data_IF_558306006762
#
_entry.id   IF_558306006762
#
_cell.length_a   1.000
_cell.length_b   1.000
_cell.length_c   1.000
_cell.angle_alpha   90.00
_cell.angle_beta   90.00
_cell.angle_gamma   90.00
#
_symmetry.space_group_name_H-M   'P 1'
#
loop_
_entity.id
_entity.type
_entity.pdbx_description
1 polymer ?
#
# COMPACT_ATOMS: atom_id res chain seq x y z
N UNK A 1 7.11 -11.17 -21.64
CA UNK A 1 5.53 -11.51 -20.39
C UNK A 1 5.27 -10.12 -19.74
N UNK A 2 4.00 -9.55 -19.27
CA UNK A 2 3.89 -8.31 -18.61
C UNK A 2 4.37 -8.52 -17.43
N UNK A 3 4.64 -6.94 -16.95
CA UNK A 3 5.22 -6.88 -15.45
C UNK A 3 4.34 -7.46 -14.01
N UNK A 4 5.06 -7.70 -13.49
CA UNK A 4 3.95 -8.69 -12.54
C UNK A 4 4.10 -7.18 -11.43
N UNK A 5 3.33 -6.79 -10.87
CA UNK A 5 3.34 -6.14 -9.36
C UNK A 5 2.71 -7.44 -8.12
N UNK A 6 3.74 -7.24 -7.09
CA UNK A 6 3.10 -7.24 -5.80
C UNK A 6 3.03 -6.60 -4.83
N UNK A 7 1.76 -5.91 -4.24
CA UNK A 7 1.80 -4.98 -3.39
C UNK A 7 1.34 -6.01 -2.34
N UNK A 8 2.71 -5.30 -1.22
CA UNK A 8 2.26 -6.27 0.24
C UNK A 8 2.20 -5.20 1.53
N UNK A 9 0.54 -5.31 1.90
CA UNK A 9 0.36 -3.81 3.04
C UNK A 9 -0.61 -4.65 3.89
N UNK A 10 -0.58 -4.05 5.12
CA UNK A 10 -1.11 -4.41 6.76
C UNK A 10 -2.52 -4.89 6.02
N UNK A 11 -2.89 -3.45 5.62
CA UNK A 11 -4.94 -3.52 6.12
C UNK A 11 -5.55 -3.68 4.64
N UNK A 12 -6.96 -3.96 4.20
CA UNK A 12 -7.77 -3.51 2.93
C UNK A 12 -8.02 -2.12 2.99
N UNK A 13 -7.01 -1.55 2.00
CA UNK A 13 -7.36 -0.32 1.96
C UNK A 13 -5.89 0.42 1.25
N UNK A 14 -4.93 -0.10 2.14
CA UNK A 14 -3.37 0.85 2.41
C UNK A 14 -2.80 0.96 1.04
N UNK A 15 -3.59 -0.27 0.28
CA UNK A 15 -2.79 0.05 -1.39
C UNK A 15 -3.27 1.28 -2.15
N UNK A 16 -4.24 1.19 -1.80
CA UNK A 16 -5.16 2.34 -2.73
C UNK A 16 -5.10 3.62 -2.14
N UNK A 17 -5.14 3.83 -0.76
CA UNK A 17 -4.74 5.03 0.11
C UNK A 17 -3.24 5.92 -0.92
N UNK A 18 -2.36 4.99 -0.80
CA UNK A 18 -0.53 5.10 -0.57
C UNK A 18 -0.31 5.34 -2.22
N UNK A 19 -0.55 4.31 -2.64
CA UNK A 19 -0.20 3.57 -3.91
C UNK A 19 -1.08 3.43 -5.27
N UNK A 20 -2.29 3.87 -5.01
CA UNK A 20 -3.41 3.51 -5.60
C UNK A 20 -3.26 4.15 -7.24
N UNK A 21 -3.10 5.18 -7.47
CA UNK A 21 -2.67 5.93 -8.84
C UNK A 21 -1.45 5.44 -9.66
N UNK A 22 -0.38 4.87 -8.84
CA UNK A 22 0.63 4.08 -9.48
C UNK A 22 0.61 2.93 -9.89
N UNK A 23 -0.60 2.40 -8.71
CA UNK A 23 -1.11 0.74 -9.31
C UNK A 23 -1.93 0.44 -10.48
N UNK A 24 -2.57 1.37 -10.71
CA UNK A 24 -3.34 1.69 -11.81
C UNK A 24 -2.98 1.89 -13.26
N UNK A 25 -1.74 2.99 -13.22
CA UNK A 25 -1.02 3.47 -14.07
C UNK A 25 -0.30 2.20 -14.83
N UNK A 26 0.50 1.57 -13.82
CA UNK A 26 1.28 0.62 -14.14
C UNK A 26 0.47 -0.74 -14.53
N UNK A 27 -0.79 -0.92 -14.49
CA UNK A 27 -2.06 -2.00 -14.89
C UNK A 27 -2.26 -1.49 -15.83
N UNK A 28 -2.30 -0.09 -16.59
CA UNK A 28 -2.91 0.91 -17.41
C UNK A 28 -1.82 0.90 -18.67
N UNK A 29 -0.76 0.44 -18.26
CA UNK A 29 0.91 -0.10 -19.03
C UNK A 29 0.96 -1.91 -19.61
N UNK A 30 0.14 -2.16 -18.89
CA UNK A 30 -0.05 -3.79 -19.14
C UNK A 30 0.01 -4.63 -18.59
N UNK A 31 1.04 -4.13 -17.27
CA UNK A 31 1.53 -5.17 -15.90
C UNK A 31 0.18 -5.74 -15.04
N UNK A 32 0.28 -6.75 -14.73
CA UNK A 32 -0.28 -7.54 -13.67
C UNK A 32 -0.33 -6.90 -12.21
N UNK A 33 -1.28 -7.13 -11.19
CA UNK A 33 -1.32 -6.56 -9.98
C UNK A 33 -1.93 -7.54 -8.91
N UNK A 34 -1.24 -7.82 -8.19
CA UNK A 34 -1.81 -8.29 -6.81
C UNK A 34 -1.86 -7.85 -5.42
N UNK A 35 -2.79 -8.06 -4.91
CA UNK A 35 -2.36 -7.01 -3.15
C UNK A 35 -2.82 -7.89 -2.43
N UNK A 36 -1.18 -8.24 -1.49
CA UNK A 36 -1.47 -9.04 -0.53
C UNK A 36 -1.76 -8.28 0.75
N UNK A 37 -2.63 -8.63 1.29
CA UNK A 37 -3.14 -7.63 2.49
C UNK A 37 -3.02 -8.78 3.84
N UNK A 38 -2.27 -8.09 4.73
CA UNK A 38 -1.62 -8.95 5.80
C UNK A 38 -3.17 -9.45 6.87
N UNK A 39 -3.49 -8.37 7.48
CA UNK A 39 -4.72 -8.03 8.17
C UNK A 39 -6.15 -8.49 7.68
N UNK A 40 -6.94 -8.92 9.11
CA UNK A 40 -8.28 -9.26 8.28
C UNK A 40 -8.83 -7.28 8.57
N UNK A 41 -8.29 -6.50 9.11
CA UNK A 41 -8.81 -5.40 9.64
C UNK A 41 -10.18 -5.31 10.20
N UNK A 42 -10.13 -6.41 11.60
CA UNK A 42 -11.56 -6.44 12.39
C UNK A 42 -11.73 -5.23 13.13
N UNK A 43 -10.70 -4.70 13.46
CA UNK A 43 -10.65 -3.46 14.67
C UNK A 43 -11.03 -2.06 13.51
N UNK A 44 -11.27 -1.41 12.58
CA UNK A 44 -11.56 -0.21 12.14
C UNK A 44 -13.09 0.07 11.76
N UNK A 45 -13.76 -0.06 13.47
CA UNK A 45 -14.91 0.56 13.43
C UNK A 45 -15.54 0.78 14.54
N UNK A 46 -16.09 1.75 14.77
CA UNK A 46 -17.21 2.03 16.25
C UNK A 46 -18.77 1.68 16.16
N UNK A 47 -18.98 0.90 14.61
CA UNK A 47 -20.28 0.54 15.05
C UNK A 47 -20.48 -1.09 14.65
N UNK A 48 -19.82 -1.86 13.43
CA UNK A 48 -19.54 -3.03 13.41
C UNK A 48 -18.83 -4.11 14.62
N UNK A 49 -19.15 -5.15 14.65
CA UNK A 49 -18.46 -6.36 15.40
C UNK A 49 -17.37 -6.82 14.51
N UNK A 50 -16.69 -7.39 15.05
CA UNK A 50 -15.24 -7.98 14.53
C UNK A 50 -15.65 -8.85 13.75
N UNK A 51 -16.76 -9.99 13.64
CA UNK A 51 -16.93 -10.55 12.63
C UNK A 51 -17.74 -10.38 11.07
N UNK A 52 -18.89 -9.44 10.90
CA UNK A 52 -19.21 -8.24 10.49
C UNK A 52 -17.97 -8.00 9.97
N UNK A 53 -17.09 -6.95 10.38
CA UNK A 53 -16.57 -6.18 9.63
C UNK A 53 -15.45 -6.75 8.95
N UNK A 54 -15.16 -8.09 9.38
CA UNK A 54 -14.21 -9.01 8.16
C UNK A 54 -15.03 -9.36 7.01
N UNK A 55 -15.91 -10.04 7.26
CA UNK A 55 -16.96 -10.21 6.10
C UNK A 55 -16.76 -8.91 5.00
N UNK A 56 -17.19 -7.83 5.49
CA UNK A 56 -17.37 -6.66 4.92
C UNK A 56 -15.71 -6.44 4.18
N UNK A 57 -15.01 -6.03 5.22
CA UNK A 57 -14.12 -5.41 4.64
C UNK A 57 -13.33 -6.16 3.05
N UNK A 58 -13.95 -7.61 3.51
CA UNK A 58 -12.82 -8.70 2.37
C UNK A 58 -13.51 -8.34 1.14
N UNK A 59 -14.68 -8.26 1.28
CA UNK A 59 -15.37 -7.87 0.25
C UNK A 59 -15.37 -6.78 -1.08
N UNK A 60 -15.26 -5.35 0.27
CA UNK A 60 -14.78 -3.93 0.10
C UNK A 60 -13.53 -4.52 -0.83
N UNK A 61 -12.49 -4.85 -0.17
CA UNK A 61 -11.45 -4.93 -1.03
C UNK A 61 -11.20 -5.74 -2.19
N UNK A 62 -12.54 -6.79 -2.58
CA UNK A 62 -12.59 -7.54 -4.03
C UNK A 62 -12.90 -6.43 -4.71
N UNK A 63 -13.77 -5.85 -4.23
CA UNK A 63 -14.54 -4.83 -5.35
C UNK A 63 -13.56 -3.67 -5.81
N UNK A 64 -12.69 -3.04 -4.74
CA UNK A 64 -11.64 -2.08 -5.21
C UNK A 64 -10.55 -2.70 -5.94
N UNK A 65 -10.26 -4.12 -5.82
CA UNK A 65 -9.36 -4.31 -6.98
C UNK A 65 -9.96 -4.88 -7.97
N UNK A 66 -11.44 -5.11 -8.20
CA UNK A 66 -11.89 -5.22 -9.76
C UNK A 66 -11.90 -3.47 -10.33
N UNK A 67 -11.63 -2.37 -9.54
CA UNK A 67 -12.10 -1.02 -9.69
C UNK A 67 -10.65 -0.55 -10.61
N UNK A 68 -9.33 -1.21 -9.94
CA UNK A 68 -8.09 -1.11 -10.05
C UNK A 68 -7.90 -1.70 -11.39
N UNK A 69 -8.31 -3.12 -11.80
CA UNK A 69 -8.29 -3.57 -12.34
C UNK A 69 -6.86 -4.82 -12.41
N UNK A 70 -6.82 -5.33 -10.77
CA UNK A 70 -5.93 -6.05 -10.49
C UNK A 70 -6.74 -7.09 -10.43
N UNK A 71 -5.66 -8.03 -9.65
CA UNK A 71 -5.91 -9.57 -9.63
C UNK A 71 -7.11 -9.76 -8.49
N UNK A 72 -7.70 -10.70 -7.53
CA UNK A 72 -8.69 -10.56 -6.63
C UNK A 72 -7.24 -11.25 -5.37
N UNK A 73 -7.61 -9.69 -4.29
CA UNK A 73 -6.84 -10.02 -3.18
C UNK A 73 -6.45 -10.95 -2.64
N UNK A 74 -4.97 -11.26 -2.26
CA UNK A 74 -4.69 -12.17 -1.15
C UNK A 74 -5.22 -11.94 0.04
N UNK A 75 -6.10 -12.23 0.67
CA UNK A 75 -5.21 -12.23 2.20
C UNK A 75 -5.45 -13.07 2.90
N UNK A 76 -4.06 -13.06 4.08
CA UNK A 76 -3.49 -13.87 4.71
C UNK A 76 -4.33 -14.18 6.08
N UNK A 77 -5.27 -13.21 6.67
CA UNK A 77 -6.22 -13.54 7.13
C UNK A 77 -5.54 -13.45 9.06
N UNK A 78 -4.69 -12.56 9.12
CA UNK A 78 -3.82 -12.51 10.58
C UNK A 78 -4.62 -11.42 11.31
N UNK A 79 -5.01 -11.34 12.78
CA UNK A 79 -5.66 -10.45 13.48
C UNK A 79 -5.38 -8.90 13.29
N UNK A 80 -5.95 -8.10 12.88
CA UNK A 80 -5.46 -6.53 13.10
C UNK A 80 -5.30 -6.03 14.00
N UNK A 81 -4.27 -5.36 14.31
CA UNK A 81 -3.24 -5.01 15.82
C UNK A 81 -2.25 -6.01 16.15
N UNK A 82 -2.47 -7.64 15.77
CA UNK A 82 -1.82 -8.52 16.04
C UNK A 82 -0.81 -8.84 15.34
N UNK A 83 0.01 -8.33 14.37
CA UNK A 83 1.04 -8.77 13.44
C UNK A 83 2.35 -8.63 14.45
N UNK A 84 2.11 -7.70 15.23
CA UNK A 84 3.86 -7.73 16.30
C UNK A 84 3.52 -8.59 17.33
N UNK A 85 2.75 -9.56 17.36
CA UNK A 85 2.80 -10.71 18.66
C UNK A 85 3.29 -11.61 17.90
N UNK A 86 3.00 -11.74 16.24
CA UNK A 86 3.74 -13.10 15.30
C UNK A 86 4.79 -13.95 15.88
N UNK A 87 5.04 -14.92 15.44
CA UNK A 87 6.58 -15.41 15.93
C UNK A 87 7.49 -14.55 15.28
N UNK A 88 8.65 -13.96 16.02
CA UNK A 88 9.96 -13.59 14.57
C UNK A 88 9.96 -14.11 13.94
N UNK A 89 9.45 -13.24 12.33
CA UNK A 89 10.27 -13.69 11.43
C UNK A 89 9.07 -14.45 10.49
N UNK A 90 8.00 -14.90 11.17
CA UNK A 90 6.66 -16.01 10.84
C UNK A 90 5.68 -15.02 9.47
N UNK A 91 5.99 -13.38 9.39
CA UNK A 91 5.05 -12.57 8.54
C UNK A 91 6.11 -12.73 7.33
N UNK A 92 7.64 -12.30 7.38
CA UNK A 92 8.66 -12.49 6.63
C UNK A 92 8.69 -13.65 5.83
N UNK A 93 8.97 -14.95 6.37
CA UNK A 93 8.49 -16.23 5.38
C UNK A 93 7.34 -16.05 4.46
N UNK A 94 6.18 -16.28 5.13
CA UNK A 94 5.05 -15.66 4.26
C UNK A 94 5.21 -14.58 3.02
N UNK A 95 5.94 -13.71 3.24
CA UNK A 95 6.44 -12.56 1.93
C UNK A 95 7.40 -13.53 0.83
N UNK A 96 8.41 -13.69 1.90
CA UNK A 96 9.30 -14.25 0.98
C UNK A 96 8.63 -15.45 0.05
N UNK A 97 7.92 -16.48 0.30
CA UNK A 97 7.20 -17.16 -0.40
C UNK A 97 6.17 -16.80 -1.52
N UNK A 98 5.80 -15.75 -1.11
CA UNK A 98 4.85 -14.82 -2.25
C UNK A 98 5.90 -14.01 -2.95
N UNK A 99 6.76 -13.84 -2.61
CA UNK A 99 7.45 -13.36 -3.83
C UNK A 99 8.03 -13.89 -4.25
N UNK A 100 8.91 -15.69 -3.94
CA UNK A 100 9.05 -16.64 -4.95
C UNK A 100 8.10 -17.48 -5.79
N UNK A 101 6.77 -17.39 -5.67
CA UNK A 101 6.04 -17.81 -5.98
C UNK A 101 4.72 -17.09 -7.26
N UNK A 102 5.14 -15.60 -6.78
CA UNK A 102 4.52 -14.71 -7.99
C UNK A 102 5.24 -14.12 -8.79
N UNK A 103 6.58 -14.27 -8.64
CA UNK A 103 7.96 -13.42 -9.34
C UNK A 103 8.07 -12.32 -9.51
N UNK A 104 7.67 -11.58 -8.88
CA UNK A 104 7.23 -9.65 -8.88
C UNK A 104 8.82 -9.00 -9.79
N UNK A 105 8.27 -8.50 -10.67
CA UNK A 105 8.86 -7.63 -11.54
C UNK A 105 9.01 -5.94 -10.57
N UNK A 106 7.97 -5.76 -10.07
CA UNK A 106 7.79 -4.60 -8.91
C UNK A 106 7.08 -5.41 -7.56
N UNK A 107 8.05 -4.67 -6.51
CA UNK A 107 6.96 -4.65 -4.81
C UNK A 107 6.46 -3.37 -4.54
N UNK A 108 5.35 -2.87 -4.43
CA UNK A 108 5.12 -1.86 -3.59
C UNK A 108 4.98 -2.48 -2.24
N UNK A 109 5.49 -1.49 -1.21
CA UNK A 109 5.47 -1.73 0.05
C UNK A 109 5.40 -0.88 0.94
N UNK A 110 5.37 -0.56 2.65
CA UNK A 110 5.23 0.45 3.40
C UNK A 110 7.20 0.68 3.69
N UNK A 111 7.47 2.05 3.84
CA UNK A 111 8.89 2.58 4.03
C UNK A 111 8.85 2.36 5.50
N UNK A 112 9.86 0.38 5.83
CA UNK A 112 9.97 0.70 7.43
C UNK A 112 11.32 2.07 7.81
N UNK A 113 11.52 2.72 6.98
CA UNK A 113 12.01 4.12 7.75
C UNK A 113 11.33 5.11 7.89
N UNK A 114 9.77 4.84 7.80
CA UNK A 114 8.78 6.09 7.81
C UNK A 114 9.12 6.74 9.03
N UNK A 115 9.25 8.28 8.91
CA UNK A 115 9.16 8.18 10.43
C UNK A 115 7.31 8.51 11.15
N UNK A 116 7.33 8.33 11.99
CA UNK A 116 6.33 8.85 12.89
C UNK A 116 5.19 7.75 12.87
N UNK A 117 6.00 6.61 11.83
CA UNK A 117 4.79 5.51 11.94
C UNK A 117 4.32 4.67 13.58
N UNK A 118 3.18 5.42 13.90
CA UNK A 118 2.97 4.47 15.15
C UNK A 118 1.98 3.46 15.08
N UNK A 119 1.36 2.93 13.99
CA UNK A 119 0.76 1.37 14.18
C UNK A 119 1.34 0.73 14.08
N UNK A 120 1.21 -0.63 14.88
CA UNK A 120 1.69 -1.43 14.78
C UNK A 120 1.97 -2.47 13.95
N UNK A 121 1.15 -2.53 13.03
CA UNK A 121 0.91 -3.54 11.83
C UNK A 121 2.03 -2.70 10.82
N UNK A 122 1.43 -1.85 11.07
CA UNK A 122 2.62 -0.57 9.59
C UNK A 122 3.54 -0.97 9.56
N UNK A 123 4.43 -1.23 10.98
CA UNK A 123 5.73 -1.46 11.22
C UNK A 123 6.01 -2.85 11.15
N UNK A 124 5.14 -3.78 11.25
CA UNK A 124 5.50 -5.27 11.31
C UNK A 124 5.59 -5.56 9.46
N UNK A 125 4.59 -5.17 8.90
CA UNK A 125 4.99 -5.35 7.36
C UNK A 125 5.87 -4.43 6.78
N UNK A 126 6.16 -3.41 6.68
CA UNK A 126 6.87 -2.57 6.64
C UNK A 126 8.19 -3.64 6.55
N UNK A 127 8.92 -3.82 8.09
CA UNK A 127 10.15 -4.74 8.00
C UNK A 127 9.35 -6.35 7.76
N UNK A 128 8.91 -6.92 7.90
CA UNK A 128 8.91 -8.02 7.19
C UNK A 128 8.88 -8.27 5.47
N UNK A 129 8.33 -7.20 4.71
CA UNK A 129 8.13 -6.96 3.44
C UNK A 129 9.51 -6.66 2.87
N UNK A 130 10.10 -5.32 3.61
CA UNK A 130 11.59 -5.03 3.21
C UNK A 130 12.33 -6.26 3.00
N UNK A 131 12.73 -6.75 4.31
CA UNK A 131 13.48 -8.03 4.67
C UNK A 131 13.24 -8.90 3.36
N UNK A 132 11.82 -9.62 2.91
CA UNK A 132 11.43 -10.65 1.95
C UNK A 132 11.87 -10.61 0.92
N UNK A 133 12.15 -9.14 0.34
CA UNK A 133 12.33 -8.37 -0.73
C UNK A 133 13.57 -8.15 -1.20
N UNK A 134 14.52 -8.53 -0.01
CA UNK A 134 16.28 -8.69 0.43
C UNK A 134 16.54 -9.52 0.08
N UNK A 135 16.03 -10.51 0.22
CA UNK A 135 16.28 -12.05 0.43
C UNK A 135 16.04 -13.29 0.08
N UNK A 136 14.48 -12.79 -0.41
CA UNK A 136 13.98 -13.69 -1.30
C UNK A 136 14.73 -14.23 -2.24
N UNK A 137 16.01 -13.65 -2.98
CA UNK A 137 16.76 -14.21 -3.95
C UNK A 137 17.84 -15.24 -3.45
N UNK A 138 17.93 -15.27 -1.58
CA UNK A 138 18.93 -16.22 -1.26
C UNK A 138 18.35 -17.77 -1.22
N UNK A 139 18.91 -18.43 -1.51
CA UNK A 139 18.56 -19.77 -1.96
C UNK A 139 18.56 -20.29 -0.19
N UNK A 140 19.15 -20.15 0.74
CA UNK A 140 19.77 -20.59 2.05
C UNK A 140 18.93 -20.17 2.72
N UNK A 141 17.92 -18.82 2.39
CA UNK A 141 16.76 -18.52 3.53
C UNK A 141 15.70 -19.34 3.14
N UNK A 142 14.97 -19.83 4.11
CA UNK A 142 13.79 -20.72 3.73
C UNK A 142 14.31 -21.78 2.62
N UNK A 143 15.17 -22.88 2.80
CA UNK A 143 16.04 -23.68 2.08
C UNK A 143 14.35 -24.79 1.48
N UNK A 144 13.80 -24.86 2.42
CA UNK A 144 12.00 -25.92 2.49
C UNK A 144 11.35 -25.42 1.34
N UNK A 145 11.55 -23.95 0.51
CA UNK A 145 10.55 -23.67 -0.36
C UNK A 145 11.34 -23.85 -1.62
N UNK A 146 12.70 -24.64 -1.57
CA UNK A 146 13.15 -25.42 -2.54
C UNK A 146 12.52 -26.57 -3.23
N UNK A 147 12.53 -27.48 -1.60
CA UNK A 147 12.11 -29.03 -1.83
C UNK A 147 10.44 -29.10 -2.44
N UNK A 148 9.63 -27.29 -1.72
CA UNK A 148 8.36 -26.98 -2.46
C UNK A 148 8.40 -26.90 -4.30
N UNK A 149 9.29 -26.34 -4.88
CA UNK A 149 9.60 -26.13 -6.04
C UNK A 149 9.67 -24.86 -5.95
N UNK A 150 9.71 -24.00 -5.36
CA UNK A 150 9.82 -22.56 -5.47
C UNK A 150 10.98 -22.01 -5.77
N UNK A 151 11.31 -21.10 -6.42
CA UNK A 151 13.26 -20.88 -6.63
C UNK A 151 13.17 -19.63 -6.33
N UNK A 152 14.47 -19.35 -5.81
CA UNK A 152 15.23 -17.62 -5.46
C UNK A 152 15.01 -16.78 -6.15
N UNK A 153 14.33 -15.73 -6.19
CA UNK A 153 13.38 -14.65 -6.91
C UNK A 153 14.18 -12.74 -6.29
N UNK A 154 14.70 -12.43 -7.49
CA UNK A 154 15.23 -11.23 -7.36
C UNK A 154 13.77 -10.44 -7.94
N UNK A 155 13.69 -9.40 -6.54
CA UNK A 155 12.77 -8.33 -6.89
C UNK A 155 13.46 -6.87 -7.75
N UNK A 156 13.28 -6.55 -8.81
CA UNK A 156 13.64 -5.40 -9.64
C UNK A 156 13.54 -3.99 -9.15
N UNK A 157 12.25 -4.12 -8.83
CA UNK A 157 11.75 -2.36 -8.88
C UNK A 157 11.23 -2.17 -7.32
N UNK A 158 11.46 -1.69 -6.27
CA UNK A 158 10.48 -1.28 -4.81
C UNK A 158 10.29 0.00 -4.84
N UNK A 159 9.05 0.19 -4.51
CA UNK A 159 8.40 1.20 -4.14
C UNK A 159 7.73 1.30 -2.90
N UNK A 160 8.42 1.62 -2.07
CA UNK A 160 7.95 2.12 -0.47
C UNK A 160 7.21 3.23 -0.01
N UNK A 161 5.94 2.75 -0.13
CA UNK A 161 5.28 3.98 0.26
C UNK A 161 5.36 4.89 1.98
N UNK A 162 4.90 5.62 2.43
CA UNK A 162 4.52 6.30 3.82
C UNK A 162 3.93 7.44 3.91
N UNK A 163 3.18 7.38 4.72
CA UNK A 163 2.45 8.69 5.12
C UNK A 163 3.31 10.08 5.03
N UNK A 164 4.43 9.99 5.60
CA UNK A 164 5.42 11.42 5.88
C UNK A 164 6.49 10.90 4.61
N UNK A 165 6.08 10.80 3.46
CA UNK A 165 7.39 10.17 2.46
C UNK A 165 8.96 11.50 2.52
N UNK A 166 9.02 11.40 3.55
CA UNK A 166 10.57 12.31 4.17
C UNK A 166 11.79 11.90 3.07
N UNK A 167 11.72 10.61 3.05
CA UNK A 167 12.91 9.83 2.25
C UNK A 167 12.73 9.89 0.49
N UNK A 168 11.69 10.12 -0.01
CA UNK A 168 11.13 9.86 -1.25
C UNK A 168 12.05 10.28 -2.24
N UNK A 169 12.65 9.79 -3.14
CA UNK A 169 13.20 10.04 -4.06
C UNK A 169 13.10 9.30 -5.73
N UNK A 170 11.51 9.45 -5.75
CA UNK A 170 10.92 9.08 -6.63
C UNK A 170 9.16 9.45 -6.47
N UNK A 171 9.05 10.09 -7.67
CA UNK A 171 7.60 10.80 -7.72
C UNK A 171 6.87 10.35 -9.05
N UNK A 172 5.93 9.72 -8.71
CA UNK A 172 5.10 8.76 -10.16
C UNK A 172 3.98 9.98 -10.83
N UNK A 173 4.06 10.31 -11.32
CA UNK A 173 2.86 11.04 -12.24
C UNK A 173 1.86 10.07 -12.65
N UNK A 174 0.15 10.77 -11.36
CA UNK A 174 -1.00 9.71 -11.46
C UNK A 174 -1.94 10.48 -11.85
N UNK A 175 -1.86 11.65 -12.57
CA UNK A 175 -2.83 12.78 -12.98
C UNK A 175 -3.57 11.94 -13.36
N UNK A 176 -3.70 11.15 -14.55
CA UNK A 176 -4.61 10.20 -15.31
C UNK A 176 -5.29 9.41 -14.40
N UNK A 177 -4.54 8.61 -13.90
CA UNK A 177 -5.09 7.84 -12.52
C UNK A 177 -5.78 8.03 -11.49
N UNK A 178 -5.52 9.23 -11.33
CA UNK A 178 -5.86 9.44 -9.53
C UNK A 178 -7.72 9.76 -9.79
N UNK A 179 -8.55 9.26 -10.55
CA UNK A 179 -10.09 9.33 -10.19
C UNK A 179 -10.30 7.96 -10.23
N UNK A 180 -9.40 7.00 -10.79
CA UNK A 180 -9.23 5.38 -10.80
C UNK A 180 -8.90 5.10 -9.35
N UNK A 181 -8.28 5.61 -8.52
CA UNK A 181 -7.80 5.31 -7.33
C UNK A 181 -8.76 5.97 -6.40
N UNK A 182 -9.34 6.96 -6.48
CA UNK A 182 -10.49 7.66 -5.74
C UNK A 182 -12.03 6.54 -5.91
N UNK A 183 -11.70 6.18 -6.83
CA UNK A 183 -13.09 5.66 -7.01
C UNK A 183 -12.81 3.97 -6.90
N UNK A 184 -11.67 3.23 -6.53
CA UNK A 184 -11.33 1.91 -5.84
C UNK A 184 -11.31 2.08 -4.33
N UNK A 185 -10.74 3.35 -3.83
CA UNK A 185 -10.87 3.87 -2.33
C UNK A 185 -12.39 3.86 -1.67
N UNK A 186 -13.24 4.23 -2.59
CA UNK A 186 -15.02 4.29 -2.51
C UNK A 186 -15.23 3.26 -2.17
N UNK A 187 -15.05 2.21 -2.60
CA UNK A 187 -15.11 0.79 -2.16
C UNK A 187 -15.02 0.18 -1.05
N UNK A 188 -14.04 1.01 -0.12
CA UNK A 188 -13.84 0.82 1.06
C UNK A 188 -14.70 1.33 1.99
N UNK A 189 -15.86 1.16 2.10
CA UNK A 189 -17.19 1.80 2.68
C UNK A 189 -17.41 2.39 4.17
N UNK A 190 -16.65 1.09 4.66
CA UNK A 190 -16.62 0.75 6.34
C UNK A 190 -15.07 1.30 6.60
N UNK A 191 -14.19 1.78 6.25
CA UNK A 191 -13.07 2.34 6.35
C UNK A 191 -12.94 3.82 5.94
N UNK A 192 -13.77 3.98 5.10
CA UNK A 192 -14.13 5.61 4.82
C UNK A 192 -15.17 6.08 5.84
N UNK A 193 -16.23 5.53 5.84
CA UNK A 193 -16.92 5.78 7.29
C UNK A 193 -16.07 6.43 8.66
N UNK A 194 -15.30 4.86 8.90
CA UNK A 194 -14.57 5.09 10.14
C UNK A 194 -13.40 6.15 10.46
N UNK A 195 -12.83 6.45 9.19
CA UNK A 195 -12.15 7.40 9.20
C UNK A 195 -12.28 8.80 9.45
N UNK A 196 -13.71 9.22 8.94
CA UNK A 196 -14.44 10.42 8.99
C UNK A 196 -15.01 10.71 10.23
N UNK A 197 -15.23 9.13 10.90
CA UNK A 197 -16.05 9.48 12.15
C UNK A 197 -15.28 9.53 13.02
N UNK A 198 -13.88 9.36 13.05
CA UNK A 198 -12.88 9.21 13.82
C UNK A 198 -12.37 10.86 13.88
N UNK A 199 -11.74 11.33 12.83
CA UNK A 199 -11.98 12.80 12.60
C UNK A 199 -12.91 14.00 13.17
N UNK A 200 -13.64 13.27 12.87
CA UNK A 200 -14.97 14.39 13.40
C UNK A 200 -14.81 13.94 14.92
N UNK A 201 -14.90 13.00 15.86
CA UNK A 201 -14.84 12.74 17.26
C UNK A 201 -13.26 13.56 17.52
N UNK A 202 -12.48 12.99 17.11
CA UNK A 202 -11.47 14.28 17.33
C UNK A 202 -11.18 15.84 17.65
N UNK A 203 -12.37 16.57 16.01
CA UNK A 203 -12.42 17.93 15.87
C UNK A 203 -13.89 18.29 17.89
N UNK A 204 -14.68 17.26 17.88
CA UNK A 204 -15.48 17.94 18.80
C UNK A 204 -14.54 17.84 20.01
N UNK A 205 -13.86 16.89 20.82
CA UNK A 205 -12.62 16.97 21.83
C UNK A 205 -11.97 18.22 21.68
N UNK A 206 -11.53 18.52 20.55
CA UNK A 206 -10.92 20.13 20.18
C UNK A 206 -11.83 20.90 20.25
N UNK A 207 -13.06 20.93 20.28
CA UNK A 207 -13.88 22.19 20.47
C UNK A 207 -14.26 22.84 19.13
N UNK A 208 -13.89 21.90 18.27
CA UNK A 208 -14.42 22.13 16.59
C UNK A 208 -15.55 21.66 16.28
N UNK A 209 -16.33 22.53 15.44
CA UNK A 209 -17.56 22.21 14.70
C UNK A 209 -16.99 22.09 13.45
N UNK A 210 -16.55 21.10 12.47
CA UNK A 210 -16.19 20.64 11.55
C UNK A 210 -17.49 20.81 10.33
N UNK A 211 -18.55 20.85 10.75
CA UNK A 211 -20.00 20.75 9.31
C UNK A 211 -20.20 22.39 9.61
N UNK A 212 -19.80 22.94 10.54
CA UNK A 212 -20.20 24.59 10.12
C UNK A 212 -18.72 25.14 9.84
N UNK A 213 -17.24 24.36 9.68
CA UNK A 213 -16.17 25.13 9.05
C UNK A 213 -15.98 24.89 7.79
N UNK A 214 -16.62 23.30 7.43
CA UNK A 214 -16.37 23.17 5.62
C UNK A 214 -17.79 23.12 5.14
N UNK A 215 -19.07 23.49 5.88
CA UNK A 215 -20.10 23.99 5.06
C UNK A 215 -20.90 22.43 4.18
N UNK A 216 -21.57 22.47 3.48
CA UNK A 216 -22.25 21.97 3.00
C UNK A 216 -21.66 21.36 1.26
N UNK A 217 -20.10 21.52 1.76
CA UNK A 217 -18.71 21.23 0.77
C UNK A 217 -18.74 19.42 1.31
N UNK A 218 -18.66 19.11 1.46
CA UNK A 218 -18.46 17.52 1.94
C UNK A 218 -20.15 17.27 2.53
N UNK A 219 -20.55 16.49 1.65
CA UNK A 219 -22.00 16.02 1.42
C UNK A 219 -22.06 14.65 2.02
N UNK A 220 -20.76 13.76 1.79
CA UNK A 220 -20.52 12.39 1.72
C UNK A 220 -18.77 12.13 2.48
N UNK A 221 -18.84 11.30 3.70
CA UNK A 221 -17.56 11.06 4.01
C UNK A 221 -16.33 10.54 2.42
N UNK A 222 -16.67 10.17 1.61
CA UNK A 222 -15.62 10.35 0.69
C UNK A 222 -15.02 11.46 -0.13
N UNK A 223 -16.04 12.52 -0.18
CA UNK A 223 -15.44 13.54 -0.79
C UNK A 223 -15.16 14.19 -0.04
N UNK A 224 -14.97 14.28 1.45
CA UNK A 224 -13.71 14.38 2.76
C UNK A 224 -12.47 13.91 2.43
N UNK A 225 -12.27 12.51 1.64
CA UNK A 225 -11.00 12.05 1.69
C UNK A 225 -10.82 12.21 0.63
N UNK A 226 -11.38 11.98 -0.46
CA UNK A 226 -10.99 12.60 -2.11
C UNK A 226 -10.58 14.28 -1.45
N UNK A 227 -11.01 15.07 -1.29
CA UNK A 227 -10.64 16.12 -1.03
C UNK A 227 -9.16 16.38 -0.53
N UNK A 228 -8.90 15.80 0.40
CA UNK A 228 -7.83 15.45 1.30
C UNK A 228 -7.01 14.93 0.37
N UNK A 229 -6.68 13.56 -0.35
CA UNK A 229 -6.06 13.51 -1.10
C UNK A 229 -5.41 13.64 -2.58
N UNK A 230 -6.46 14.42 -3.06
CA UNK A 230 -6.41 15.20 -4.12
C UNK A 230 -5.11 16.64 -3.74
N UNK A 231 -5.74 17.37 -2.20
CA UNK A 231 -4.54 18.39 -1.85
C UNK A 231 -3.32 17.68 -1.46
N UNK A 232 -3.12 16.56 -1.05
CA UNK A 232 -1.83 15.93 -1.04
C UNK A 232 -1.48 15.75 -2.26
N UNK A 233 -1.96 15.04 -2.95
CA UNK A 233 -1.29 14.48 -4.66
C UNK A 233 -0.83 15.91 -5.05
N UNK A 234 -1.57 16.83 -5.35
CA UNK A 234 -1.68 17.84 -5.75
C UNK A 234 -0.02 18.96 -5.13
N UNK A 235 0.05 18.72 -4.09
CA UNK A 235 1.45 19.08 -3.06
C UNK A 235 2.71 18.21 -3.29
N UNK A 236 2.44 17.32 -3.83
CA UNK A 236 3.39 16.02 -4.37
C UNK A 236 3.59 15.94 -6.19
N UNK A 237 2.44 16.35 -6.51
CA UNK A 237 2.74 16.76 -8.01
C UNK A 237 3.37 17.79 -8.63
N UNK A 238 3.39 18.97 -7.96
CA UNK A 238 3.70 20.32 -8.05
C UNK A 238 5.43 20.17 -8.15
N UNK A 239 5.89 18.83 -7.55
CA UNK A 239 7.27 18.91 -7.64
C UNK A 239 8.03 18.56 -8.61
N UNK A 240 7.28 18.24 -9.50
CA UNK A 240 7.82 17.69 -10.60
C UNK A 240 6.62 18.03 -11.93
N UNK A 241 6.20 19.12 -11.78
CA UNK A 241 5.18 19.98 -12.63
C UNK A 241 4.00 19.31 -12.98
N UNK A 242 3.34 18.55 -12.46
CA UNK A 242 2.11 17.39 -12.95
C UNK A 242 0.96 18.12 -11.51
N UNK A 243 -0.18 17.40 -11.85
CA UNK A 243 -1.43 17.70 -11.44
C UNK A 243 -1.66 17.01 -10.00
N UNK A 244 -1.01 15.82 -9.84
CA UNK A 244 -1.19 15.05 -9.29
C UNK A 244 0.18 13.84 -9.26
N UNK A 245 0.43 13.48 -7.77
CA UNK A 245 1.43 12.87 -7.63
C UNK A 245 1.75 11.96 -6.63
N UNK A 246 2.73 10.72 -6.74
CA UNK A 246 2.75 9.85 -5.57
C UNK A 246 4.15 9.77 -5.37
N UNK A 247 4.76 9.62 -4.21
CA UNK A 247 6.12 9.79 -3.41
C UNK A 247 6.56 8.46 -2.77
N UNK A 248 7.55 7.88 -3.51
CA UNK A 248 8.26 6.38 -3.05
C UNK A 248 9.54 6.79 -2.74
N UNK A 249 9.85 5.94 -1.63
CA UNK A 249 11.37 5.81 -1.37
C UNK A 249 11.30 4.33 -2.61
N UNK A 250 12.26 4.75 -3.41
CA UNK A 250 12.45 3.75 -4.74
C UNK A 250 13.83 3.10 -4.57
N UNK A 251 13.80 2.29 -5.06
CA UNK A 251 15.44 1.19 -4.93
C UNK A 251 15.10 0.05 -6.07
N UNK A 252 16.37 0.24 -6.98
CA UNK A 252 16.35 -1.02 -7.89
C UNK A 252 17.48 -1.97 -7.70
N UNK A 253 18.54 -1.66 -7.76
CA UNK A 253 19.80 -2.70 -7.71
C UNK A 253 20.76 -2.13 -6.37
N UNK A 254 21.80 -2.60 -5.95
CA UNK A 254 22.98 -2.53 -4.91
C UNK A 254 23.08 -0.84 -5.75
N UNK A 255 23.51 -0.12 -4.20
CA UNK A 255 24.28 1.40 -4.82
C UNK A 255 25.05 1.17 -5.88
N UNK A 256 26.36 0.84 -5.94
CA UNK A 256 26.95 0.51 -6.79
C UNK A 256 26.79 0.27 -8.31
N UNK A 257 25.81 -0.76 -8.92
CA UNK A 257 25.70 -0.94 -9.94
C UNK A 257 24.49 0.18 -10.41
N UNK A 258 23.98 0.80 -9.39
CA UNK A 258 22.99 1.84 -9.98
C UNK A 258 23.57 2.72 -10.26
N UNK A 259 24.85 3.72 -9.51
CA UNK A 259 25.83 4.37 -10.10
C UNK A 259 26.38 3.61 -11.66
N UNK A 260 26.64 2.64 -11.91
CA UNK A 260 26.92 1.86 -12.95
C UNK A 260 26.04 2.61 -14.73
N UNK A 261 24.76 1.91 -13.89
CA UNK A 261 23.91 1.82 -14.69
C UNK A 261 23.65 3.61 -15.30
N UNK A 262 23.26 4.17 -14.20
CA UNK A 262 23.68 5.68 -14.22
C UNK A 262 24.35 6.35 -14.98
N UNK A 263 25.28 6.19 -15.27
CA UNK A 263 26.84 6.78 -15.47
C UNK A 263 26.93 6.24 -17.26
N UNK A 264 26.35 5.16 -17.77
CA UNK A 264 26.10 4.33 -18.99
C UNK A 264 24.57 5.05 -19.63
N UNK A 265 24.30 5.62 -19.36
CA UNK A 265 22.66 6.37 -19.98
C UNK A 265 23.33 8.17 -20.08
N UNK A 266 24.60 8.22 -19.42
CA UNK A 266 25.30 9.90 -19.21
C UNK A 266 25.92 9.87 -20.88
N UNK A 267 26.44 8.82 -21.36
CA UNK A 267 27.42 8.76 -22.82
C UNK A 267 26.38 8.05 -24.18
#
# INVERSE_FOLDING_TARGET
>A
MPKMILALVPHPDDAEFYAGGTIAKMIGEGAQAVIVIATDGRRGSFQQDCETLIRLRREEAKQAAVVLGAEPPLMLGHADMELDALPPGFLREQFVRLIRQYKPDVVVAEDPFAPDEVHPDHRAVAWAASDAISYASLPLVHPEHLAEGLQPHFVLEKYFYAENPSGANKIVDVTDTMEKKLAALAEHKTQITFLVEDVLRQARLAGLDLDALLGESLDTPMTAIAWALKAQASKVGQQIGVQYGEAFRYARFHPFIESLVEGNQST
#
